data_IF_665089261219
#
_entry.id   IF_665089261219
#
_cell.length_a   1.000
_cell.length_b   1.000
_cell.length_c   1.000
_cell.angle_alpha   90.00
_cell.angle_beta   90.00
_cell.angle_gamma   90.00
#
_symmetry.space_group_name_H-M   'P 1'
#
loop_
_entity.id
_entity.type
_entity.pdbx_description
1 polymer ?
#
# COMPACT_ATOMS: atom_id res chain seq x y z
N UNK A 1 -7.52 -3.00 -18.18
CA UNK A 1 -5.63 -3.17 -17.44
C UNK A 1 -5.48 -4.34 -17.45
N UNK A 2 -4.63 -5.31 -17.81
CA UNK A 2 -4.29 -6.50 -18.11
C UNK A 2 -2.56 -6.91 -17.19
N UNK A 3 -2.83 -7.60 -16.66
CA UNK A 3 -1.58 -7.34 -15.67
C UNK A 3 -1.46 -9.03 -15.65
N UNK A 4 0.73 -9.63 -16.07
CA UNK A 4 0.30 -11.27 -15.48
C UNK A 4 1.18 -11.20 -14.39
N UNK A 5 0.83 -12.09 -13.30
CA UNK A 5 1.38 -11.95 -12.31
C UNK A 5 2.51 -13.15 -12.14
N UNK A 6 3.78 -13.26 -11.78
CA UNK A 6 4.73 -14.24 -11.98
C UNK A 6 4.65 -14.52 -10.35
N UNK A 7 5.30 -15.53 -10.62
CA UNK A 7 5.64 -16.67 -8.93
C UNK A 7 7.28 -16.18 -9.07
N UNK A 8 7.94 -16.53 -7.84
CA UNK A 8 9.65 -16.03 -7.95
C UNK A 8 10.30 -16.69 -8.90
N UNK A 9 10.02 -17.99 -9.75
CA UNK A 9 10.56 -18.68 -10.72
C UNK A 9 10.52 -18.10 -12.19
N UNK A 10 10.03 -17.15 -12.45
CA UNK A 10 8.99 -16.36 -13.56
C UNK A 10 8.25 -16.95 -14.33
N UNK A 11 7.91 -17.94 -13.77
CA UNK A 11 6.60 -18.52 -14.00
C UNK A 11 5.22 -18.11 -13.98
N UNK A 12 4.09 -17.99 -14.81
CA UNK A 12 3.10 -17.50 -14.62
C UNK A 12 2.08 -18.04 -13.37
N UNK A 13 2.00 -17.44 -12.57
CA UNK A 13 0.96 -17.56 -11.50
C UNK A 13 -0.34 -17.29 -11.84
N UNK A 14 -0.55 -16.17 -12.51
CA UNK A 14 -1.99 -15.73 -13.10
C UNK A 14 -1.78 -14.18 -13.92
N UNK A 15 -3.38 -14.45 -14.74
CA UNK A 15 -3.56 -13.22 -15.48
C UNK A 15 -4.49 -12.59 -14.69
N UNK A 16 -4.09 -11.21 -14.88
CA UNK A 16 -5.26 -10.51 -13.93
C UNK A 16 -5.55 -9.33 -14.97
N UNK A 17 -7.26 -9.28 -15.12
CA UNK A 17 -7.66 -8.11 -15.57
C UNK A 17 -8.52 -6.90 -14.23
N UNK A 18 -8.66 -6.11 -14.98
CA UNK A 18 -9.23 -4.91 -14.02
C UNK A 18 -9.81 -3.79 -15.09
N UNK A 19 -11.04 -3.66 -15.10
CA UNK A 19 -11.98 -2.50 -15.30
C UNK A 19 -11.45 -1.04 -14.06
N UNK A 20 -10.91 0.03 -15.44
CA UNK A 20 -10.45 1.22 -14.84
C UNK A 20 -11.22 2.23 -15.18
N UNK A 21 -11.80 3.24 -14.54
CA UNK A 21 -12.19 4.52 -14.99
C UNK A 21 -10.80 5.42 -15.27
N UNK A 22 -11.51 6.26 -16.35
CA UNK A 22 -10.39 7.75 -16.92
C UNK A 22 -10.34 8.51 -15.96
N UNK A 23 -10.03 8.24 -14.71
CA UNK A 23 -9.96 9.18 -13.76
C UNK A 23 -9.07 10.72 -13.88
N UNK A 24 -8.25 10.95 -14.67
CA UNK A 24 -7.55 11.80 -15.16
C UNK A 24 -9.02 13.08 -15.91
N UNK A 25 -10.22 12.44 -16.24
CA UNK A 25 -11.04 13.30 -17.22
C UNK A 25 -12.00 13.86 -16.27
N UNK A 26 -12.41 13.32 -14.96
CA UNK A 26 -13.14 13.54 -13.78
C UNK A 26 -12.60 15.37 -13.44
N UNK A 27 -13.74 15.90 -13.04
CA UNK A 27 -14.10 17.73 -12.94
C UNK A 27 -14.58 17.61 -11.40
N UNK A 28 -13.68 18.25 -11.11
CA UNK A 28 -13.66 18.71 -9.93
C UNK A 28 -14.95 19.60 -9.14
N UNK A 29 -15.54 19.45 -7.96
CA UNK A 29 -16.92 20.03 -7.96
C UNK A 29 -18.16 19.42 -8.64
N UNK A 30 -18.32 18.27 -9.76
CA UNK A 30 -19.38 17.79 -10.91
C UNK A 30 -18.98 15.89 -10.35
N UNK A 31 -18.43 15.52 -10.74
CA UNK A 31 -17.69 14.29 -10.49
C UNK A 31 -16.88 13.92 -8.90
N UNK A 32 -16.17 14.60 -8.12
CA UNK A 32 -15.71 14.48 -6.98
C UNK A 32 -15.75 16.04 -6.16
N UNK A 33 -15.34 15.83 -5.29
CA UNK A 33 -15.85 16.98 -4.19
C UNK A 33 -14.09 16.49 -3.11
N UNK A 34 -14.11 15.80 -2.39
CA UNK A 34 -13.19 15.17 -1.90
C UNK A 34 -12.20 14.02 -1.98
N UNK A 35 -11.38 13.90 -2.50
CA UNK A 35 -10.25 12.72 -2.58
C UNK A 35 -9.48 12.32 -1.30
N UNK A 36 -9.44 12.98 -0.31
CA UNK A 36 -8.24 12.83 1.05
C UNK A 36 -8.54 11.84 1.62
N UNK A 37 -7.85 10.56 1.76
CA UNK A 37 -7.69 9.65 2.28
C UNK A 37 -6.73 9.41 3.44
N UNK A 38 -6.87 9.26 4.83
CA UNK A 38 -5.54 9.22 5.29
C UNK A 38 -4.89 8.06 5.11
N UNK A 39 -3.59 7.98 5.29
CA UNK A 39 -2.29 7.26 4.90
C UNK A 39 -1.71 7.22 6.49
N UNK A 40 -1.37 5.31 6.43
CA UNK A 40 -0.30 5.45 8.08
C UNK A 40 1.11 5.85 7.42
N UNK A 41 1.74 6.67 8.80
CA UNK A 41 2.67 7.33 8.65
C UNK A 41 3.61 6.41 8.87
N UNK A 42 5.16 6.21 8.82
CA UNK A 42 6.23 5.50 8.94
C UNK A 42 6.93 5.84 10.34
N UNK A 43 6.38 6.77 11.62
CA UNK A 43 6.57 7.14 12.72
C UNK A 43 5.59 6.44 13.65
N UNK A 44 4.60 5.61 13.39
CA UNK A 44 3.38 5.14 13.92
C UNK A 44 3.57 3.46 13.25
N UNK A 45 4.59 3.30 12.30
CA UNK A 45 5.01 1.88 11.97
C UNK A 45 6.01 1.44 13.09
N UNK A 46 7.35 2.42 13.49
CA UNK A 46 8.27 2.48 14.46
C UNK A 46 7.52 2.31 16.02
N UNK A 47 6.38 3.19 16.18
CA UNK A 47 6.11 3.29 17.31
C UNK A 47 5.20 1.65 17.51
N UNK A 48 4.47 1.37 16.75
CA UNK A 48 3.68 -0.01 16.81
C UNK A 48 4.59 -1.33 16.52
N UNK A 49 5.80 -1.94 16.02
CA UNK A 49 6.54 -2.37 16.19
C UNK A 49 7.52 -2.57 17.41
N UNK A 50 7.82 -1.21 17.74
CA UNK A 50 8.61 -1.06 19.13
C UNK A 50 7.55 -1.79 20.26
N UNK A 51 6.44 -1.07 20.30
CA UNK A 51 5.22 -1.71 20.89
C UNK A 51 5.11 -3.24 21.08
N UNK A 52 4.82 -3.61 19.63
CA UNK A 52 4.98 -5.12 19.48
C UNK A 52 6.11 -5.98 20.30
N UNK A 53 7.37 -5.47 20.02
CA UNK A 53 8.16 -6.45 20.53
C UNK A 53 8.12 -5.88 22.46
N UNK A 54 7.75 -5.03 22.46
CA UNK A 54 8.10 -4.66 24.20
C UNK A 54 6.88 -5.75 24.47
N UNK A 55 6.00 -5.69 23.94
CA UNK A 55 4.61 -6.29 24.98
C UNK A 55 4.68 -7.52 24.44
N UNK A 56 5.20 -8.17 23.53
CA UNK A 56 5.13 -9.62 22.62
C UNK A 56 3.79 -9.77 21.72
N UNK A 57 3.48 -8.77 21.51
CA UNK A 57 1.99 -8.60 20.36
C UNK A 57 2.77 -9.71 19.04
N UNK A 58 1.84 -10.43 18.70
CA UNK A 58 2.17 -10.81 17.48
C UNK A 58 1.20 -9.98 16.44
N UNK A 59 2.17 -9.83 15.43
CA UNK A 59 1.26 -9.27 13.70
C UNK A 59 1.20 -10.13 13.10
N UNK A 60 0.40 -9.93 12.43
CA UNK A 60 -0.89 -10.96 11.45
C UNK A 60 -1.17 -10.07 10.29
N UNK A 61 -1.27 -10.47 8.92
CA UNK A 61 -1.51 -9.59 7.75
C UNK A 61 -2.81 -10.00 7.32
N UNK A 62 -3.41 -8.97 7.31
CA UNK A 62 -4.90 -9.64 6.10
C UNK A 62 -4.86 -8.82 4.73
N UNK A 63 -5.32 -9.08 3.62
CA UNK A 63 -5.46 -8.23 2.75
C UNK A 63 -6.97 -8.63 1.88
N UNK A 64 -7.50 -7.44 1.81
CA UNK A 64 -8.65 -7.56 1.25
C UNK A 64 -8.92 -7.72 0.02
N UNK A 65 -9.55 -8.12 -1.28
CA UNK A 65 -9.62 -8.52 -2.20
C UNK A 65 -10.56 -7.48 -3.02
N UNK A 66 -9.93 -6.62 -3.69
CA UNK A 66 -10.61 -5.77 -4.36
C UNK A 66 -11.10 -4.85 -3.49
N UNK A 67 -10.35 -3.98 -2.36
CA UNK A 67 -10.96 -3.43 -1.38
C UNK A 67 -11.48 -1.84 -1.73
N UNK A 68 -11.42 -1.55 -2.69
CA UNK A 68 -11.49 -0.36 -3.63
C UNK A 68 -13.05 -0.78 -4.10
N UNK A 69 -13.40 -1.61 -4.53
CA UNK A 69 -14.62 -2.43 -5.09
C UNK A 69 -15.93 -2.04 -3.97
N UNK A 70 -15.51 -1.56 -2.46
CA UNK A 70 -16.06 -1.82 -1.62
C UNK A 70 -17.13 -0.70 -1.19
N UNK A 71 -16.00 0.60 -1.51
CA UNK A 71 -16.68 1.71 -1.02
C UNK A 71 -17.57 2.66 -2.35
N UNK A 72 -18.63 3.09 -1.32
CA UNK A 72 -19.84 3.50 -1.99
C UNK A 72 -19.57 4.77 -2.41
N UNK A 73 -20.79 5.74 -3.86
CA UNK A 73 -20.20 6.79 -4.23
C UNK A 73 -21.62 7.52 -3.74
N UNK A 74 -20.91 8.78 -3.67
CA UNK A 74 -21.83 9.82 -2.61
C UNK A 74 -21.89 10.60 -4.25
N UNK A 75 -21.60 10.52 -4.86
CA UNK A 75 -21.78 11.20 -6.24
C UNK A 75 -22.26 10.26 -7.58
N UNK A 76 -22.80 10.53 -8.44
CA UNK A 76 -23.59 10.47 -9.15
C UNK A 76 -22.79 10.04 -10.97
N UNK A 77 -22.06 8.85 -10.91
CA UNK A 77 -21.02 9.03 -12.60
C UNK A 77 -21.19 7.64 -12.97
N UNK A 78 -21.11 8.20 -14.61
CA UNK A 78 -21.17 7.36 -15.75
C UNK A 78 -20.04 7.74 -15.97
N UNK A 79 -19.88 6.13 -16.77
CA UNK A 79 -18.52 5.68 -17.30
C UNK A 79 -19.16 5.24 -18.96
N UNK A 80 -18.47 5.58 -19.89
CA UNK A 80 -18.33 4.76 -20.76
C UNK A 80 -18.22 3.01 -21.25
N UNK A 81 -19.00 2.30 -21.78
CA UNK A 81 -19.21 0.85 -21.51
C UNK A 81 -17.19 0.21 -22.10
N UNK A 82 -17.64 -0.36 -21.84
CA UNK A 82 -15.82 -1.04 -22.02
C UNK A 82 -15.93 -1.28 -23.67
N UNK A 83 -14.64 -1.19 -24.61
CA UNK A 83 -14.78 -1.79 -25.52
C UNK A 83 -15.17 -3.43 -25.77
N UNK A 84 -15.77 -3.79 -26.73
CA UNK A 84 -16.55 -5.15 -26.88
C UNK A 84 -17.34 -5.76 -26.04
N UNK A 85 -17.94 -4.95 -24.97
CA UNK A 85 -18.72 -5.05 -23.84
C UNK A 85 -19.97 -4.22 -24.26
N UNK A 86 -20.08 -3.34 -25.36
CA UNK A 86 -21.36 -2.71 -25.51
C UNK A 86 -22.86 -3.62 -25.29
N UNK A 87 -23.68 -3.13 -24.80
CA UNK A 87 -25.09 -3.63 -24.38
C UNK A 87 -25.73 -2.36 -25.28
N UNK A 88 -26.58 -2.97 -25.84
CA UNK A 88 -27.59 -1.49 -25.79
C UNK A 88 -27.07 -0.66 -27.29
N UNK A 89 -27.68 0.82 -27.53
CA UNK A 89 -27.28 1.46 -28.12
C UNK A 89 -26.28 2.40 -28.45
N UNK A 90 -25.78 2.97 -28.78
CA UNK A 90 -24.13 3.56 -29.05
C UNK A 90 -24.20 5.07 -27.96
N UNK A 91 -25.60 5.58 -27.26
CA UNK A 91 -25.65 6.27 -26.13
C UNK A 91 -25.36 5.78 -24.57
N UNK A 92 -25.88 4.39 -24.72
CA UNK A 92 -25.58 3.74 -23.76
C UNK A 92 -24.56 3.59 -22.75
N UNK A 93 -24.50 4.02 -21.64
CA UNK A 93 -23.51 4.62 -20.37
C UNK A 93 -24.26 3.45 -18.94
N UNK A 94 -22.33 2.84 -18.87
CA UNK A 94 -22.63 2.66 -17.33
C UNK A 94 -22.64 3.45 -16.17
N UNK A 95 -23.99 3.21 -15.28
CA UNK A 95 -23.55 4.22 -14.29
C UNK A 95 -23.01 3.27 -13.00
N UNK A 96 -22.45 4.00 -12.33
CA UNK A 96 -21.51 3.47 -10.95
C UNK A 96 -22.25 3.23 -9.88
N UNK A 97 -22.62 2.18 -8.92
CA UNK A 97 -23.01 1.99 -8.24
C UNK A 97 -21.59 2.08 -6.92
N UNK A 98 -20.82 1.43 -7.26
CA UNK A 98 -19.85 1.24 -6.58
C UNK A 98 -18.34 2.12 -6.83
N UNK A 99 -17.67 1.98 -6.27
CA UNK A 99 -15.92 2.81 -6.89
C UNK A 99 -15.58 1.82 -7.51
N UNK A 100 -15.19 2.53 -8.29
CA UNK A 100 -13.82 1.98 -9.69
C UNK A 100 -12.31 1.99 -9.61
N UNK A 101 -11.64 1.38 -9.87
CA UNK A 101 -10.68 1.40 -10.12
C UNK A 101 -10.21 3.19 -11.30
N UNK A 102 -9.05 3.60 -10.51
CA UNK A 102 -9.09 4.85 -11.70
C UNK A 102 -9.61 6.43 -10.93
N UNK A 103 -11.24 6.03 -10.05
CA UNK A 103 -11.84 7.44 -9.57
C UNK A 103 -11.03 7.99 -8.87
N UNK A 104 -10.63 9.72 -8.55
CA UNK A 104 -9.92 10.07 -7.66
C UNK A 104 -10.58 10.16 -6.40
N UNK A 105 -11.96 10.17 -5.75
CA UNK A 105 -12.24 9.87 -4.74
C UNK A 105 -12.35 8.17 -4.07
N UNK A 106 -11.70 7.11 -4.84
CA UNK A 106 -11.60 6.05 -4.41
C UNK A 106 -10.93 5.40 -3.14
N UNK A 107 -9.91 5.94 -2.93
CA UNK A 107 -9.48 5.82 -1.99
C UNK A 107 -9.94 6.39 -0.80
N UNK A 108 -10.50 7.33 -0.71
CA UNK A 108 -11.43 8.08 0.77
C UNK A 108 -13.02 7.40 0.78
N UNK A 109 -13.37 7.03 -0.21
CA UNK A 109 -15.14 5.66 -0.35
C UNK A 109 -14.64 4.61 0.33
N UNK A 110 -13.22 3.93 0.19
CA UNK A 110 -13.18 3.16 0.73
C UNK A 110 -12.49 3.29 2.02
N UNK A 111 -11.75 3.94 2.44
CA UNK A 111 -11.60 4.37 3.98
C UNK A 111 -12.59 4.83 4.71
N UNK A 112 -14.11 5.79 4.05
CA UNK A 112 -15.31 5.79 4.92
C UNK A 112 -15.64 4.14 5.19
N UNK A 113 -15.92 3.33 4.08
CA UNK A 113 -16.39 2.16 4.24
C UNK A 113 -15.83 1.33 5.00
N UNK A 114 -14.62 1.28 5.74
CA UNK A 114 -13.39 0.76 6.11
C UNK A 114 -13.98 0.75 7.90
N UNK A 115 -13.79 2.52 7.81
CA UNK A 115 -14.17 2.81 9.33
C UNK A 115 -15.03 2.77 9.26
N UNK A 116 -16.11 2.65 8.69
CA UNK A 116 -17.66 2.43 9.68
C UNK A 116 -18.22 1.20 9.91
N UNK A 117 -17.14 0.19 9.20
CA UNK A 117 -17.23 -1.76 9.39
C UNK A 117 -16.52 -1.31 10.94
N UNK A 118 -15.37 -0.75 11.14
CA UNK A 118 -14.57 -1.29 12.00
C UNK A 118 -15.10 -0.28 13.67
N UNK A 119 -15.68 0.60 12.99
CA UNK A 119 -16.41 1.02 14.13
C UNK A 119 -17.49 0.32 14.78
N UNK A 120 -18.29 -0.35 14.24
CA UNK A 120 -19.34 -1.33 13.94
C UNK A 120 -19.27 -2.40 15.08
N UNK A 121 -18.13 -2.72 14.91
CA UNK A 121 -17.29 -4.26 16.06
C UNK A 121 -16.27 -3.42 16.98
N UNK A 122 -16.75 -2.00 17.19
CA UNK A 122 -16.04 -2.26 18.41
C UNK A 122 -14.51 -0.87 18.70
N UNK A 123 -13.47 -0.99 17.09
CA UNK A 123 -12.98 0.02 16.91
C UNK A 123 -13.04 1.27 17.68
N UNK A 124 -11.72 1.90 17.70
CA UNK A 124 -11.90 2.95 17.93
C UNK A 124 -10.70 4.05 17.14
N UNK A 125 -10.63 4.97 15.96
CA UNK A 125 -10.08 5.39 15.12
C UNK A 125 -8.98 6.14 16.44
N UNK A 126 -7.57 6.00 16.26
CA UNK A 126 -6.43 6.86 16.68
C UNK A 126 -7.17 8.65 16.07
N UNK A 127 -7.10 9.60 17.35
CA UNK A 127 -6.87 10.86 16.55
C UNK A 127 -5.62 11.40 16.21
N UNK A 128 -4.46 11.25 16.81
CA UNK A 128 -2.95 11.28 15.90
C UNK A 128 -2.79 10.67 14.94
N UNK A 129 -3.58 9.73 14.51
CA UNK A 129 -3.22 8.79 12.95
C UNK A 129 -4.44 8.58 12.91
N UNK A 130 -5.25 8.17 11.71
CA UNK A 130 -6.09 8.39 11.62
C UNK A 130 -6.60 7.02 10.63
N UNK A 131 -5.12 6.39 10.54
CA UNK A 131 -4.80 5.32 9.88
C UNK A 131 -5.01 3.81 11.14
N UNK A 132 -5.23 4.61 12.31
CA UNK A 132 -4.81 3.07 13.31
C UNK A 132 -6.20 3.17 13.83
N UNK A 133 -6.70 1.80 14.08
CA UNK A 133 -7.24 1.64 14.91
C UNK A 133 -7.27 1.11 16.70
N UNK A 134 -7.95 1.12 17.58
CA UNK A 134 -8.05 0.30 18.64
C UNK A 134 -8.99 -0.60 19.23
N UNK A 135 -8.91 -1.51 19.42
CA UNK A 135 -9.90 -2.42 20.56
C UNK A 135 -9.39 -2.67 21.76
N UNK A 136 -10.07 -1.68 22.64
CA UNK A 136 -9.66 -2.22 24.13
C UNK A 136 -10.84 -2.88 25.02
N UNK A 137 -11.02 -3.53 25.20
CA UNK A 137 -12.54 -4.48 26.48
C UNK A 137 -12.03 -5.74 27.00
N UNK A 138 -12.27 -6.06 28.30
CA UNK A 138 -11.74 -6.79 29.03
C UNK A 138 -10.59 -7.30 29.08
N UNK A 139 -9.56 -6.55 29.30
CA UNK A 139 -8.05 -6.40 28.97
C UNK A 139 -7.34 -6.92 28.09
N UNK A 140 -8.49 -7.15 26.61
CA UNK A 140 -7.98 -7.22 25.07
C UNK A 140 -7.73 -6.25 24.94
N UNK A 141 -6.21 -6.08 24.06
CA UNK A 141 -5.51 -4.91 23.10
C UNK A 141 -5.32 -5.16 22.02
N UNK A 142 -6.20 -4.49 21.04
CA UNK A 142 -5.81 -5.25 19.31
C UNK A 142 -5.65 -3.75 19.07
N UNK A 143 -4.88 -3.73 18.60
CA UNK A 143 -4.12 -2.54 17.16
C UNK A 143 -4.03 -3.28 16.00
N UNK A 144 -5.11 -2.18 14.79
CA UNK A 144 -5.02 -2.41 13.81
C UNK A 144 -4.50 -0.62 12.75
N UNK A 145 -3.21 -1.14 12.56
CA UNK A 145 -2.66 -0.42 11.33
C UNK A 145 -3.27 -0.52 10.26
N UNK A 146 -3.63 0.09 9.40
CA UNK A 146 -4.70 -0.31 7.91
C UNK A 146 -3.13 1.09 6.58
N UNK A 147 -3.22 0.23 5.97
CA UNK A 147 -2.35 0.59 4.36
C UNK A 147 -3.35 0.17 3.63
N UNK A 148 -4.34 1.04 3.05
CA UNK A 148 -5.03 0.94 1.80
C UNK A 148 -6.12 -0.29 2.19
N UNK A 149 -5.51 -1.44 1.31
CA UNK A 149 -6.39 -2.58 1.48
C UNK A 149 -5.49 -3.74 2.54
N UNK A 150 -4.23 -3.47 3.19
CA UNK A 150 -3.51 -4.24 3.93
C UNK A 150 -4.08 -3.82 5.23
N UNK A 151 -4.52 -4.77 6.13
CA UNK A 151 -5.32 -4.72 7.49
C UNK A 151 -4.31 -5.44 8.40
N UNK A 152 -3.32 -4.81 9.30
CA UNK A 152 -2.10 -5.77 10.06
C UNK A 152 -2.67 -5.72 11.35
N UNK A 153 -3.25 -7.03 12.42
CA UNK A 153 -3.77 -7.28 13.40
C UNK A 153 -2.29 -7.83 14.22
N UNK A 154 -2.40 -6.39 15.39
CA UNK A 154 -1.38 -6.54 16.35
C UNK A 154 -1.91 -7.02 18.19
N UNK A 155 -1.46 -7.49 18.25
CA UNK A 155 -2.46 -8.82 19.82
C UNK A 155 -1.83 -9.04 20.51
N UNK A 156 -1.60 -9.56 21.19
CA UNK A 156 -0.79 -10.88 22.08
C UNK A 156 -2.28 -12.04 22.28
N UNK A 157 -3.40 -11.54 21.87
CA UNK A 157 -4.25 -13.00 21.64
C UNK A 157 -4.95 -13.07 20.39
N UNK A 158 -4.39 -14.47 20.08
CA UNK A 158 -4.66 -14.84 19.04
C UNK A 158 -6.58 -15.26 18.22
N UNK A 159 -6.98 -15.11 19.86
CA UNK A 159 -8.87 -15.45 19.32
C UNK A 159 -9.30 -14.33 19.38
N UNK A 160 -8.56 -13.03 19.56
CA UNK A 160 -9.55 -11.66 19.39
C UNK A 160 -9.20 -11.37 18.12
N UNK A 161 -7.53 -12.09 17.19
CA UNK A 161 -7.35 -11.45 15.82
C UNK A 161 -8.05 -12.90 14.91
N UNK A 162 -8.43 -13.83 15.60
CA UNK A 162 -9.60 -14.72 14.65
C UNK A 162 -10.77 -14.22 15.23
N UNK A 163 -11.21 -14.00 15.69
CA UNK A 163 -12.56 -13.53 15.75
C UNK A 163 -13.12 -11.73 14.89
N UNK A 164 -12.19 -10.93 15.44
CA UNK A 164 -11.97 -10.02 13.84
C UNK A 164 -11.68 -10.35 13.13
N UNK A 165 -10.81 -11.08 12.45
CA UNK A 165 -10.51 -11.61 10.71
C UNK A 165 -12.00 -12.37 10.00
N UNK A 166 -13.00 -13.22 11.35
CA UNK A 166 -13.79 -14.00 11.47
C UNK A 166 -15.20 -12.11 10.77
N UNK A 167 -15.30 -11.93 11.96
CA UNK A 167 -16.20 -10.77 11.91
C UNK A 167 -15.82 -9.55 10.14
N UNK A 168 -14.83 -9.26 10.25
CA UNK A 168 -14.28 -8.68 9.01
C UNK A 168 -14.69 -8.94 7.78
N UNK A 169 -14.74 -10.47 7.83
CA UNK A 169 -14.96 -11.20 6.53
C UNK A 169 -16.22 -11.68 5.93
N UNK A 170 -17.69 -11.09 6.99
CA UNK A 170 -18.71 -10.77 7.06
C UNK A 170 -19.38 -10.16 5.70
N UNK A 171 -18.34 -8.78 5.85
CA UNK A 171 -18.19 -7.72 5.21
C UNK A 171 -17.54 -7.58 3.75
N UNK A 172 -16.14 -8.48 4.27
CA UNK A 172 -15.34 -7.98 2.55
C UNK A 172 -14.55 -9.50 2.41
N UNK A 173 -14.42 -9.56 1.18
CA UNK A 173 -13.53 -11.08 0.86
C UNK A 173 -12.26 -11.06 1.31
N UNK A 174 -12.18 -11.70 2.58
CA UNK A 174 -10.34 -11.35 3.07
C UNK A 174 -9.43 -12.76 2.67
N UNK A 175 -7.93 -12.15 2.64
CA UNK A 175 -6.96 -13.56 2.54
C UNK A 175 -6.39 -13.37 3.61
N UNK A 176 -6.11 -14.03 4.72
CA UNK A 176 -5.62 -14.46 5.82
C UNK A 176 -4.12 -14.17 5.02
N UNK A 177 -3.76 -13.87 4.98
CA UNK A 177 -1.49 -13.69 5.03
C UNK A 177 -0.54 -14.47 5.98
N UNK A 178 -1.17 -14.47 7.62
CA UNK A 178 -0.98 -15.30 8.50
C UNK A 178 0.19 -14.20 9.11
N UNK A 179 1.60 -14.39 9.58
CA UNK A 179 2.51 -14.14 10.39
C UNK A 179 3.21 -12.77 9.57
N UNK A 180 2.89 -11.67 9.64
CA UNK A 180 3.55 -10.19 9.12
C UNK A 180 4.82 -10.28 8.67
N UNK A 181 5.32 -10.73 7.59
CA UNK A 181 6.69 -10.34 6.65
C UNK A 181 7.26 -8.92 6.78
N UNK A 182 6.24 -8.50 5.90
CA UNK A 182 6.54 -7.24 5.36
C UNK A 182 4.95 -6.21 5.59
N UNK A 183 5.74 -5.31 5.47
CA UNK A 183 5.16 -3.94 6.01
C UNK A 183 5.71 -3.33 5.21
N UNK A 184 4.94 -2.11 4.17
CA UNK A 184 5.07 -1.31 3.56
C UNK A 184 6.46 -1.26 2.33
N UNK A 185 6.59 -2.86 1.58
CA UNK A 185 7.84 -2.70 1.61
C UNK A 185 8.90 -2.94 2.06
N UNK A 186 9.07 -2.81 3.53
CA UNK A 186 10.09 -3.05 4.77
C UNK A 186 9.87 -4.46 5.39
N UNK A 187 10.57 -5.21 5.13
CA UNK A 187 10.85 -6.42 5.54
C UNK A 187 10.87 -6.70 6.61
N UNK A 188 9.86 -7.49 7.93
CA UNK A 188 9.83 -7.37 9.46
C UNK A 188 9.90 -9.20 9.53
N UNK A 189 10.79 -8.82 10.93
CA UNK A 189 11.62 -10.69 11.33
C UNK A 189 11.32 -9.86 12.44
N UNK A 190 10.28 -10.76 13.04
CA UNK A 190 9.58 -11.05 14.94
C UNK A 190 10.73 -12.03 15.24
N UNK A 191 10.90 -12.06 16.26
CA UNK A 191 11.74 -12.81 17.39
C UNK A 191 11.05 -12.74 18.37
N UNK A 192 9.71 -13.46 18.86
CA UNK A 192 8.97 -13.56 20.25
C UNK A 192 9.94 -13.55 21.51
N UNK A 193 11.38 -14.73 21.37
CA UNK A 193 11.32 -15.55 22.26
C UNK A 193 12.73 -13.95 22.87
N UNK A 194 13.37 -13.31 21.69
CA UNK A 194 13.98 -12.36 22.43
C UNK A 194 14.06 -11.10 22.74
N UNK A 195 12.04 -11.16 22.21
CA UNK A 195 11.18 -9.59 22.25
C UNK A 195 12.15 -8.81 21.45
N UNK A 196 12.60 -9.39 19.99
CA UNK A 196 13.19 -8.49 19.18
C UNK A 196 11.95 -8.16 17.21
N UNK A 197 11.99 -7.06 17.26
CA UNK A 197 11.47 -6.91 15.93
C UNK A 197 12.59 -6.49 14.83
N UNK A 198 12.99 -7.11 13.91
CA UNK A 198 14.28 -6.35 12.42
C UNK A 198 13.54 -5.96 11.61
N UNK A 199 13.57 -4.44 11.31
CA UNK A 199 12.68 -3.82 10.09
C UNK A 199 14.10 -3.64 9.33
N UNK A 200 14.12 -4.32 7.64
CA UNK A 200 14.53 -4.32 6.97
C UNK A 200 14.58 -3.73 5.39
N UNK A 201 15.37 -3.29 4.65
CA UNK A 201 14.87 -2.76 3.09
C UNK A 201 15.67 -3.56 2.10
N UNK A 202 16.43 -4.43 2.75
CA UNK A 202 17.54 -5.19 1.87
C UNK A 202 16.98 -6.24 0.52
N UNK A 203 15.99 -6.60 0.43
CA UNK A 203 14.80 -7.06 -0.86
C UNK A 203 14.76 -5.57 -1.83
N UNK A 204 14.63 -4.00 -1.33
CA UNK A 204 14.57 -2.77 -2.02
C UNK A 204 15.94 -2.78 -2.39
N UNK A 205 16.70 -2.55 -1.78
CA UNK A 205 18.21 -2.54 -2.56
C UNK A 205 18.53 -3.07 -3.53
N UNK A 206 18.57 -4.90 -3.27
CA UNK A 206 18.74 -5.70 -3.85
C UNK A 206 17.81 -5.61 -5.36
N UNK A 207 16.88 -5.01 -5.53
CA UNK A 207 15.70 -4.56 -6.82
C UNK A 207 16.23 -3.55 -7.29
N UNK A 208 16.51 -2.51 -6.82
CA UNK A 208 17.25 -1.37 -6.94
C UNK A 208 18.96 -1.32 -7.24
N UNK A 209 19.72 -2.33 -7.02
CA UNK A 209 20.69 -2.44 -7.87
C UNK A 209 20.87 -3.28 -8.95
N UNK A 210 20.20 -4.19 -9.34
CA UNK A 210 19.58 -5.26 -10.66
C UNK A 210 18.81 -3.78 -11.64
N UNK A 211 17.95 -3.34 -11.19
CA UNK A 211 17.34 -1.76 -11.97
C UNK A 211 18.71 -1.11 -12.93
N UNK A 212 19.02 -0.67 -12.02
CA UNK A 212 20.26 0.16 -12.38
C UNK A 212 22.06 -0.49 -12.94
N UNK A 213 21.88 -1.94 -13.00
CA UNK A 213 22.67 -2.77 -13.47
C UNK A 213 24.01 -2.35 -12.47
N UNK A 214 24.31 -2.41 -11.07
CA UNK A 214 24.76 -2.14 -10.12
C UNK A 214 24.99 -3.76 -9.33
N UNK A 215 25.11 -4.28 -9.74
CA UNK A 215 24.68 -5.70 -8.76
C UNK A 215 26.95 -5.71 -8.52
N UNK A 216 27.27 -5.42 -9.27
CA UNK A 216 28.58 -5.85 -8.90
C UNK A 216 29.32 -4.89 -8.56
N UNK A 217 28.87 -4.00 -8.14
CA UNK A 217 29.31 -2.00 -7.30
C UNK A 217 30.28 -2.25 -6.31
N UNK A 218 31.16 -1.88 -5.91
CA UNK A 218 31.52 -1.62 -4.78
C UNK A 218 31.10 -0.90 -3.65
N UNK A 219 30.57 -1.18 -2.50
CA UNK A 219 29.96 -0.73 -1.84
C UNK A 219 31.50 0.78 -1.17
N UNK A 220 30.61 2.10 -1.48
CA UNK A 220 31.47 3.40 -0.71
C UNK A 220 30.53 3.80 0.30
N UNK A 221 31.43 3.80 2.14
CA UNK A 221 30.89 4.55 2.50
C UNK A 221 30.04 5.95 2.92
N UNK A 222 31.11 6.58 1.57
CA UNK A 222 30.68 7.93 2.24
C UNK A 222 30.18 8.38 0.44
N UNK A 223 28.64 9.32 -0.25
CA UNK A 223 28.50 9.49 -1.27
C UNK A 223 29.21 10.45 -2.33
N UNK A 224 30.11 11.46 -1.76
CA UNK A 224 31.41 11.88 -2.12
C UNK A 224 32.29 11.88 -1.84
N UNK A 225 33.90 12.28 -2.31
CA UNK A 225 34.91 12.62 -1.64
C UNK A 225 34.57 14.17 -1.33
N UNK A 226 34.96 14.10 0.29
CA UNK A 226 34.98 15.66 1.30
C UNK A 226 35.97 16.60 0.00
N UNK A 227 37.28 15.67 -1.00
CA UNK A 227 37.61 16.59 -1.37
C UNK A 227 36.82 17.32 -2.78
N UNK A 228 36.07 16.31 -3.35
CA UNK A 228 35.73 16.77 -4.50
C UNK A 228 34.83 18.33 -4.70
N UNK A 229 35.20 19.08 -5.07
CA UNK A 229 34.61 20.34 -5.83
C UNK A 229 34.01 20.53 -6.81
N UNK A 230 32.54 20.01 -7.05
CA UNK A 230 31.75 19.58 -7.94
C UNK A 230 31.64 21.00 -8.44
N UNK A 231 31.86 22.25 -8.14
CA UNK A 231 31.63 23.59 -9.29
C UNK A 231 32.56 23.55 -10.35
N UNK A 232 34.30 23.20 -9.96
CA UNK A 232 35.21 22.89 -10.78
C UNK A 232 35.13 21.95 -12.38
N UNK A 233 34.04 20.98 -12.46
CA UNK A 233 34.01 20.06 -12.69
C UNK A 233 33.07 20.45 -13.92
N UNK A 234 33.52 21.23 -14.99
CA UNK A 234 32.90 21.26 -16.19
C UNK A 234 32.91 20.09 -17.21
N UNK A 235 32.16 19.29 -17.61
CA UNK A 235 31.21 18.35 -18.26
C UNK A 235 31.99 18.77 -19.74
N UNK A 236 32.79 17.49 -20.30
CA UNK A 236 33.02 18.08 -21.85
C UNK A 236 31.94 17.73 -22.46
N UNK A 237 31.47 18.01 -23.83
CA UNK A 237 30.10 17.15 -24.44
C UNK A 237 30.10 16.11 -24.95
N UNK A 238 31.59 15.36 -24.88
CA UNK A 238 31.26 13.78 -25.35
C UNK A 238 31.02 13.19 -24.08
N UNK A 239 30.94 13.76 -22.55
CA UNK A 239 30.54 13.31 -21.31
C UNK A 239 29.35 13.58 -21.37
N UNK A 240 28.07 14.78 -21.68
CA UNK A 240 26.81 14.99 -21.38
C UNK A 240 26.52 14.01 -22.54
N UNK A 241 26.84 13.96 -23.33
CA UNK A 241 26.45 12.99 -24.64
C UNK A 241 25.60 11.40 -23.69
N UNK A 242 26.96 10.94 -23.41
CA UNK A 242 26.87 9.66 -22.80
C UNK A 242 25.87 9.84 -21.05
N UNK A 243 25.93 11.13 -20.58
CA UNK A 243 24.92 11.20 -19.15
C UNK A 243 23.51 11.37 -19.83
N UNK A 244 23.13 11.48 -20.81
CA UNK A 244 22.58 11.08 -21.05
C UNK A 244 21.68 9.69 -21.17
N UNK A 245 22.31 8.82 -21.37
CA UNK A 245 21.94 7.49 -21.23
C UNK A 245 22.23 6.77 -19.85
N UNK A 246 22.73 7.83 -19.31
CA UNK A 246 22.37 6.96 -17.40
C UNK A 246 21.27 7.73 -17.20
N UNK A 247 20.26 7.10 -16.50
CA UNK A 247 19.32 7.19 -15.97
C UNK A 247 19.40 7.83 -14.24
N UNK A 248 20.43 9.05 -13.84
CA UNK A 248 21.42 9.35 -12.67
C UNK A 248 19.91 9.61 -11.84
N UNK A 249 18.24 10.38 -12.24
CA UNK A 249 17.97 11.26 -11.40
C UNK A 249 16.79 9.80 -11.25
N UNK A 250 16.79 8.97 -12.20
CA UNK A 250 15.64 7.75 -10.92
C UNK A 250 15.96 7.31 -10.01
N UNK A 251 17.77 6.95 -10.39
CA UNK A 251 18.36 6.34 -9.49
C UNK A 251 18.54 7.36 -8.11
N UNK A 252 19.21 8.30 -8.09
CA UNK A 252 18.83 9.14 -6.60
C UNK A 252 17.54 9.54 -6.16
N UNK A 253 16.43 9.47 -7.35
CA UNK A 253 15.24 9.53 -6.73
C UNK A 253 14.30 8.47 -6.43
N UNK A 254 15.25 7.15 -6.12
CA UNK A 254 14.72 5.75 -5.53
C UNK A 254 15.21 5.17 -4.18
N UNK A 255 15.97 6.42 -3.91
CA UNK A 255 16.68 6.20 -2.26
C UNK A 255 15.76 7.18 -1.54
#
# INVERSE_FOLDING_TARGET
MFKVKLNPDNTVERYRSRLVAKGYSQYSGYDYTKVFAPTFRPASLCLITALAAKEEFKMRLVDISSAFTYGELEEVIYIKQPKRYHQGGPNVVCKLHKSLYGLKQLARQWNKKLHSVLDSIGFKCVLSDNSIYIYSRNQVKLIVPIFIDDITLVSKDDAAMDSTVQELSNHFKLCDLGATTFLFSVQVKQDLEAHTISLSQSHYVDKLLKRFNMEECNPIKTPLSPSLDLSSLVPTPSQQEKMCFIPYLAAVGSL
#
